data_IF_361368634998
#
_entry.id   IF_361368634998
#
_cell.length_a   1.000
_cell.length_b   1.000
_cell.length_c   1.000
_cell.angle_alpha   90.00
_cell.angle_beta   90.00
_cell.angle_gamma   90.00
#
_symmetry.space_group_name_H-M   'P 1'
#
loop_
_entity.id
_entity.type
_entity.pdbx_description
1 polymer ?
#
# COMPACT_ATOMS: atom_id res chain seq x y z
N UNK A 1 -6.64 47.06 15.17
CA UNK A 1 -6.74 45.44 15.77
C UNK A 1 -6.17 44.33 15.53
N UNK A 2 -4.66 43.90 15.71
CA UNK A 2 -4.42 42.72 15.13
C UNK A 2 -4.84 41.32 15.04
N UNK A 3 -5.04 41.04 14.02
CA UNK A 3 -6.22 39.62 13.83
C UNK A 3 -5.29 38.44 14.79
N UNK A 4 -5.81 37.79 15.27
CA UNK A 4 -5.00 36.68 15.44
C UNK A 4 -5.08 35.75 14.94
N UNK A 5 -3.52 35.60 14.22
CA UNK A 5 -3.15 34.05 13.31
C UNK A 5 -3.56 33.22 13.85
N UNK A 6 -4.48 32.23 13.08
CA UNK A 6 -4.65 30.97 13.62
C UNK A 6 -3.65 30.27 13.98
N UNK A 7 -3.18 29.37 15.23
CA UNK A 7 -1.63 28.89 15.54
C UNK A 7 -1.13 27.64 14.44
N UNK A 8 -2.13 27.51 13.69
CA UNK A 8 -2.10 26.17 12.78
C UNK A 8 -2.17 26.40 11.17
N UNK A 9 -2.44 27.60 11.03
CA UNK A 9 -2.80 27.68 9.17
C UNK A 9 -1.21 27.58 8.51
N UNK A 10 -0.47 27.40 9.05
CA UNK A 10 0.72 27.28 8.63
C UNK A 10 1.24 25.65 8.39
N UNK A 11 0.78 25.15 8.96
CA UNK A 11 0.67 23.55 9.59
C UNK A 11 0.00 22.89 8.43
N UNK A 12 -1.72 23.74 8.55
CA UNK A 12 -2.13 23.29 7.30
C UNK A 12 -1.84 23.39 5.76
N UNK A 13 -0.95 24.95 5.34
CA UNK A 13 -0.72 24.86 4.33
C UNK A 13 0.59 23.86 3.87
N UNK A 14 1.50 23.22 4.63
CA UNK A 14 2.35 21.98 4.71
C UNK A 14 1.60 21.23 4.41
N UNK A 15 0.67 20.25 5.30
CA UNK A 15 0.37 19.26 4.91
C UNK A 15 -0.44 19.25 3.45
N UNK A 16 -1.16 20.59 3.07
CA UNK A 16 -1.72 20.83 1.72
C UNK A 16 -0.93 20.65 0.49
N UNK A 17 0.74 21.27 0.48
CA UNK A 17 1.94 20.92 -0.12
C UNK A 17 1.42 19.26 -0.13
N UNK A 18 2.41 18.69 0.71
CA UNK A 18 2.48 17.27 1.05
C UNK A 18 1.26 16.60 0.29
N UNK A 19 0.47 17.19 0.13
CA UNK A 19 -0.66 16.28 -0.40
C UNK A 19 -0.80 16.32 -1.53
N UNK A 20 -0.41 17.43 -2.41
CA UNK A 20 -0.30 17.59 -3.99
C UNK A 20 1.11 17.02 -4.37
N UNK A 21 1.97 17.19 -3.34
CA UNK A 21 3.06 16.42 -3.92
C UNK A 21 2.56 14.84 -4.32
N UNK A 22 2.27 14.39 -2.91
CA UNK A 22 1.69 13.03 -2.94
C UNK A 22 0.71 12.48 -4.30
N UNK A 23 0.00 13.33 -4.75
CA UNK A 23 -1.05 13.18 -5.93
C UNK A 23 -0.25 13.52 -7.42
N UNK A 24 0.64 14.38 -7.37
CA UNK A 24 1.54 14.47 -8.52
C UNK A 24 2.68 13.20 -8.51
N UNK A 25 3.24 12.58 -7.65
CA UNK A 25 3.74 11.32 -7.69
C UNK A 25 3.21 10.27 -7.74
N UNK A 26 2.02 10.01 -7.28
CA UNK A 26 0.77 9.05 -8.27
C UNK A 26 0.44 9.45 -9.20
N UNK A 27 0.86 10.23 -10.13
CA UNK A 27 0.36 10.46 -11.54
C UNK A 27 1.31 9.93 -12.13
N UNK A 28 2.45 9.98 -11.74
CA UNK A 28 3.60 10.04 -12.28
C UNK A 28 3.79 8.45 -12.23
N UNK A 29 3.63 7.90 -11.11
CA UNK A 29 3.54 6.21 -11.10
C UNK A 29 2.70 5.57 -11.85
N UNK A 30 1.92 6.44 -12.04
CA UNK A 30 0.60 5.81 -12.89
C UNK A 30 0.98 5.56 -14.08
N UNK A 31 1.37 6.89 -14.59
CA UNK A 31 2.36 6.82 -15.97
C UNK A 31 3.22 5.88 -16.74
N UNK A 32 4.33 5.80 -15.66
CA UNK A 32 5.20 4.59 -15.95
C UNK A 32 5.16 3.17 -15.67
N UNK A 33 3.90 3.21 -15.01
CA UNK A 33 3.39 2.04 -14.76
C UNK A 33 2.76 1.64 -16.33
N UNK A 34 2.00 2.36 -16.81
CA UNK A 34 1.49 2.14 -18.46
C UNK A 34 2.12 1.69 -19.44
N UNK A 35 3.36 2.53 -19.16
CA UNK A 35 4.56 2.45 -20.11
C UNK A 35 5.49 1.25 -19.95
N UNK A 36 5.53 0.20 -18.42
CA UNK A 36 6.35 -0.60 -18.15
C UNK A 36 5.14 -1.54 -18.90
N UNK A 37 4.29 -1.67 -19.03
CA UNK A 37 3.06 -2.44 -19.17
C UNK A 37 3.21 -3.05 -20.95
N UNK A 38 3.20 -1.60 -21.35
CA UNK A 38 3.61 -1.30 -23.14
C UNK A 38 4.97 -1.93 -23.04
N UNK A 39 5.69 -1.83 -22.60
CA UNK A 39 7.50 -1.84 -22.80
C UNK A 39 6.55 -3.72 -22.85
N UNK A 40 6.26 -4.47 -21.35
CA UNK A 40 6.21 -6.33 -21.19
C UNK A 40 5.23 -6.54 -22.75
N UNK A 41 4.79 -6.00 -22.84
CA UNK A 41 3.51 -6.46 -24.30
C UNK A 41 4.45 -6.27 -25.23
N UNK A 42 5.37 -5.22 -25.86
CA UNK A 42 6.24 -5.13 -27.14
C UNK A 42 7.19 -6.17 -26.86
N UNK A 43 7.71 -6.78 -25.31
CA UNK A 43 8.14 -7.80 -25.06
C UNK A 43 7.89 -9.26 -25.19
N UNK A 44 6.67 -9.53 -25.48
CA UNK A 44 6.00 -10.39 -25.92
C UNK A 44 5.35 -11.23 -24.60
N UNK A 45 4.91 -10.72 -23.74
CA UNK A 45 4.39 -10.92 -22.76
C UNK A 45 3.22 -10.82 -22.84
N UNK A 46 2.03 -12.03 -21.82
CA UNK A 46 0.89 -11.53 -22.09
C UNK A 46 -0.11 -10.76 -20.93
N UNK A 47 -0.87 -10.29 -21.17
CA UNK A 47 -1.75 -9.44 -19.76
C UNK A 47 -1.69 -10.32 -18.69
N UNK A 48 -2.28 -11.83 -19.14
CA UNK A 48 -2.59 -12.20 -17.59
C UNK A 48 -0.88 -12.66 -17.25
N UNK A 49 0.37 -12.68 -17.65
CA UNK A 49 1.25 -12.70 -17.43
C UNK A 49 1.86 -11.82 -16.40
N UNK A 50 1.51 -10.67 -17.34
CA UNK A 50 1.49 -9.21 -16.46
C UNK A 50 0.92 -8.64 -15.08
N UNK A 51 0.00 -8.91 -15.32
CA UNK A 51 -1.44 -9.40 -14.39
C UNK A 51 -0.75 -10.12 -12.76
N UNK A 52 -0.40 -10.91 -13.47
CA UNK A 52 0.09 -12.04 -12.17
C UNK A 52 1.68 -11.56 -11.65
N UNK A 53 2.25 -10.94 -12.26
CA UNK A 53 3.50 -10.26 -12.19
C UNK A 53 3.32 -9.27 -11.45
N UNK A 54 2.68 -8.23 -11.45
CA UNK A 54 2.13 -7.04 -10.87
C UNK A 54 1.26 -7.28 -9.94
N UNK A 55 1.30 -8.33 -9.13
CA UNK A 55 -0.52 -8.56 -8.78
C UNK A 55 -1.17 -7.21 -8.96
N UNK A 56 -1.94 -7.29 -10.22
CA UNK A 56 -2.95 -6.63 -10.26
C UNK A 56 -4.18 -7.54 -11.54
N UNK A 57 -5.64 -6.88 -11.18
CA UNK A 57 -6.57 -7.98 -12.37
C UNK A 57 -5.84 -7.20 -13.87
N UNK A 58 -6.36 -8.45 -14.57
CA UNK A 58 -6.04 -8.45 -16.09
C UNK A 58 -6.70 -7.32 -16.62
N UNK A 59 -7.97 -6.84 -16.32
CA UNK A 59 -8.61 -5.92 -16.28
C UNK A 59 -7.54 -4.31 -16.58
N UNK A 60 -6.95 -4.30 -15.77
CA UNK A 60 -6.15 -3.11 -15.07
C UNK A 60 -4.94 -2.96 -16.22
N UNK A 61 -4.18 -4.22 -16.39
CA UNK A 61 -3.41 -4.10 -17.15
C UNK A 61 -3.58 -3.74 -18.60
N UNK A 62 -4.74 -4.09 -19.39
CA UNK A 62 -5.60 -3.54 -20.34
C UNK A 62 -5.13 -2.22 -20.14
N UNK A 63 -6.51 -1.37 -19.31
CA UNK A 63 -6.84 -0.12 -18.74
C UNK A 63 -5.44 0.54 -18.77
N UNK A 64 -4.55 0.35 -18.54
CA UNK A 64 -3.59 0.60 -18.39
C UNK A 64 -2.36 0.65 -19.44
N UNK A 65 -2.55 -0.62 -20.88
CA UNK A 65 -1.96 -0.48 -21.88
C UNK A 65 -2.77 0.67 -22.68
N UNK A 66 -3.73 0.68 -22.55
CA UNK A 66 -4.52 1.76 -23.62
C UNK A 66 -4.21 2.78 -23.56
N UNK A 67 -4.23 3.60 -22.09
CA UNK A 67 -3.35 5.01 -21.83
C UNK A 67 -2.87 5.04 -22.74
N UNK A 68 -2.60 6.70 -23.12
CA UNK A 68 -1.81 7.29 -24.26
C UNK A 68 -0.25 7.25 -23.47
N UNK A 69 0.79 6.57 -24.60
CA UNK A 69 1.99 6.99 -23.90
C UNK A 69 2.66 8.34 -23.66
N UNK A 70 3.08 8.25 -22.30
CA UNK A 70 4.02 9.27 -22.13
C UNK A 70 5.57 9.17 -22.20
N UNK A 71 6.31 8.37 -23.07
CA UNK A 71 7.54 8.26 -23.69
C UNK A 71 8.09 7.45 -22.45
N UNK A 72 9.54 6.75 -23.01
CA UNK A 72 9.87 5.87 -22.48
C UNK A 72 10.84 6.68 -21.10
N UNK A 73 11.02 7.85 -20.99
CA UNK A 73 11.96 8.60 -20.38
C UNK A 73 11.03 8.79 -18.47
N UNK A 74 9.79 8.24 -18.64
CA UNK A 74 9.06 8.13 -17.83
C UNK A 74 8.97 7.37 -17.13
N UNK A 75 9.48 6.08 -18.03
CA UNK A 75 10.33 4.62 -17.12
C UNK A 75 11.13 4.94 -15.97
N UNK A 76 12.56 6.01 -16.54
CA UNK A 76 13.58 5.98 -16.30
C UNK A 76 13.71 6.89 -14.97
N UNK A 77 12.80 7.54 -15.21
CA UNK A 77 12.64 8.53 -13.75
C UNK A 77 12.60 8.19 -12.69
N UNK A 78 11.35 6.79 -13.33
CA UNK A 78 10.93 6.33 -12.17
C UNK A 78 11.42 5.23 -11.05
N UNK A 79 12.19 4.55 -12.05
CA UNK A 79 13.53 3.71 -11.80
C UNK A 79 14.61 4.54 -10.72
N UNK A 80 14.63 5.51 -11.46
CA UNK A 80 16.49 6.63 -10.64
C UNK A 80 15.61 7.06 -9.39
N UNK A 81 13.59 6.96 -9.26
CA UNK A 81 13.01 7.81 -7.90
C UNK A 81 13.67 6.54 -6.89
N UNK A 82 13.15 5.34 -7.16
CA UNK A 82 13.10 3.86 -6.56
C UNK A 82 14.55 3.39 -6.03
N UNK A 83 15.87 3.89 -6.83
CA UNK A 83 17.52 3.86 -6.30
C UNK A 83 17.25 4.98 -5.20
N UNK A 84 16.72 5.76 -4.90
CA UNK A 84 16.97 6.92 -4.06
C UNK A 84 15.78 6.49 -2.86
N UNK A 85 14.84 6.22 -3.02
CA UNK A 85 14.16 5.37 -2.22
C UNK A 85 14.40 4.54 -1.08
N UNK A 86 15.30 3.78 -1.91
CA UNK A 86 16.06 1.90 -1.60
C UNK A 86 17.02 2.44 -0.88
N UNK A 87 17.51 3.58 -1.29
CA UNK A 87 19.09 4.08 -0.11
C UNK A 87 18.76 4.58 1.02
N UNK A 88 17.40 5.55 1.29
CA UNK A 88 16.89 6.38 2.71
C UNK A 88 16.16 5.04 3.44
N UNK A 89 15.69 3.69 2.92
CA UNK A 89 15.15 2.88 3.73
C UNK A 89 16.21 1.78 4.29
N UNK A 90 17.39 1.69 3.42
CA UNK A 90 18.75 1.28 4.35
C UNK A 90 19.43 2.27 5.50
N UNK A 91 18.63 3.48 5.76
CA UNK A 91 19.12 4.23 6.39
C UNK A 91 18.39 4.81 8.21
N UNK A 92 17.30 3.88 8.10
CA UNK A 92 16.37 4.33 9.17
C UNK A 92 15.51 2.63 9.29
N UNK A 93 16.54 1.79 10.16
CA UNK A 93 16.66 1.13 11.17
C UNK A 93 17.64 0.88 12.26
N UNK A 94 17.91 2.15 12.81
CA UNK A 94 18.33 1.54 13.98
C UNK A 94 17.12 1.90 15.54
N UNK A 95 16.33 1.37 15.71
CA UNK A 95 15.87 1.37 16.72
C UNK A 95 16.79 0.32 17.89
N UNK A 96 17.68 1.53 18.52
CA UNK A 96 18.36 1.16 19.62
C UNK A 96 17.48 0.41 20.61
N UNK A 97 17.25 -0.93 20.66
CA UNK A 97 17.07 -1.91 21.64
C UNK A 97 17.39 -1.94 23.12
N UNK A 98 17.00 -1.62 23.89
CA UNK A 98 17.59 -1.59 25.61
C UNK A 98 17.81 -2.91 25.86
N UNK A 99 19.01 -3.85 25.61
CA UNK A 99 19.24 -5.39 26.52
C UNK A 99 18.83 -5.34 27.88
N UNK A 100 18.04 -6.22 28.12
CA UNK A 100 18.30 -6.59 29.83
C UNK A 100 17.69 -6.90 30.77
N UNK A 101 16.89 -7.70 31.04
CA UNK A 101 16.78 -9.07 31.91
C UNK A 101 16.18 -10.25 31.79
N UNK A 102 17.19 -11.59 31.76
CA UNK A 102 16.00 -12.89 31.18
C UNK A 102 15.99 -13.98 33.06
N UNK A 103 14.90 -14.13 33.14
CA UNK A 103 14.70 -15.90 33.79
C UNK A 103 13.57 -16.02 33.88
N UNK A 104 13.12 -17.27 34.66
CA UNK A 104 12.19 -18.33 33.77
C UNK A 104 11.34 -19.05 34.08
N UNK A 105 10.55 -19.31 33.42
CA UNK A 105 9.56 -20.38 33.34
C UNK A 105 9.13 -21.44 34.72
N UNK A 106 8.02 -21.06 35.23
CA UNK A 106 7.15 -22.58 35.67
C UNK A 106 5.52 -22.12 35.89
N UNK A 107 4.51 -22.57 35.44
CA UNK A 107 4.33 -23.71 35.11
C UNK A 107 3.26 -23.89 36.18
N UNK A 108 1.85 -24.61 35.94
CA UNK A 108 0.55 -24.85 36.51
C UNK A 108 -0.53 -23.67 36.12
N UNK A 109 -1.65 -23.26 36.09
CA UNK A 109 -2.68 -24.26 36.31
C UNK A 109 -3.40 -24.05 35.32
N UNK A 110 -3.38 -25.50 34.48
CA UNK A 110 -4.95 -26.01 34.06
C UNK A 110 -6.57 -26.02 34.40
N UNK A 111 -7.07 -25.42 33.99
CA UNK A 111 -8.74 -25.83 34.34
C UNK A 111 -9.87 -24.87 33.94
N UNK A 112 -10.21 -25.06 32.49
CA UNK A 112 -11.49 -25.13 32.02
C UNK A 112 -12.01 -25.03 30.76
N UNK A 113 -11.91 -26.39 29.90
CA UNK A 113 -12.84 -26.31 28.95
C UNK A 113 -14.01 -26.80 29.60
N UNK A 114 -14.87 -26.37 28.27
CA UNK A 114 -16.17 -26.59 28.30
C UNK A 114 -16.73 -25.47 27.64
N UNK A 115 -16.73 -25.10 26.19
CA UNK A 115 -17.76 -25.40 25.76
C UNK A 115 -19.27 -25.16 25.79
N UNK A 116 -19.67 -24.29 24.62
CA UNK A 116 -21.00 -24.05 23.91
C UNK A 116 -21.27 -23.09 23.19
N UNK A 117 -21.08 -23.85 21.40
CA UNK A 117 -21.65 -22.53 20.39
C UNK A 117 -23.62 -23.01 20.52
N UNK A 118 -23.67 -21.83 20.51
CA UNK A 118 -25.07 -22.21 20.13
C UNK A 118 -25.65 -22.09 18.64
N UNK A 119 -25.82 -23.62 18.42
CA UNK A 119 -26.87 -24.01 17.66
C UNK A 119 -27.93 -22.89 16.48
N UNK A 120 -27.44 -23.71 15.47
CA UNK A 120 -28.54 -23.07 14.34
C UNK A 120 -29.89 -23.83 14.58
N UNK A 121 -31.02 -22.73 14.78
CA UNK A 121 -32.24 -23.39 14.59
C UNK A 121 -32.98 -22.62 13.74
N UNK A 122 -33.60 -23.84 12.66
CA UNK A 122 -34.67 -23.90 11.40
C UNK A 122 -36.13 -23.92 12.13
N UNK A 123 -36.73 -23.17 11.25
CA UNK A 123 -38.08 -22.83 11.35
C UNK A 123 -39.26 -23.76 12.00
N UNK A 124 -40.05 -23.38 12.45
CA UNK A 124 -41.67 -23.58 11.23
C UNK A 124 -42.51 -22.60 11.68
N UNK A 125 -43.44 -22.74 10.17
CA UNK A 125 -44.45 -22.85 9.52
C UNK A 125 -46.06 -22.67 10.20
N UNK A 126 -46.27 -21.08 10.30
CA UNK A 126 -47.91 -21.60 10.98
C UNK A 126 -48.51 -20.33 9.93
N UNK A 127 -49.52 -21.03 9.24
CA UNK A 127 -50.34 -19.86 8.57
C UNK A 127 -51.68 -18.89 9.50
N UNK A 128 -51.53 -17.64 8.63
CA UNK A 128 -52.98 -16.89 9.58
C UNK A 128 -53.40 -16.30 8.37
#
# INVERSE_FOLDING_TARGET
MSAVRPPHINDVLIAAADLEDAEFERDRLAMACGEAIRQALADGFTAAQIAYAANMAEVEVHRLAEAPSAGPDVLTDALALRGIAGRQEAGLVVLESPAGDPRPREDRVLRHLGEALPEAHREPDAAH
#
